data_IF_939972032273
#
_entry.id   IF_939972032273
#
_cell.length_a   1.000
_cell.length_b   1.000
_cell.length_c   1.000
_cell.angle_alpha   90.00
_cell.angle_beta   90.00
_cell.angle_gamma   90.00
#
_symmetry.space_group_name_H-M   'P 1'
#
loop_
_entity.id
_entity.type
_entity.pdbx_description
1 polymer ?
#
# COMPACT_ATOMS: atom_id res chain seq x y z
N UNK A 1 -16.68 -23.46 19.65
CA UNK A 1 -15.31 -23.77 20.21
C UNK A 1 -13.94 -23.88 18.82
N UNK A 2 -14.56 -25.22 17.87
CA UNK A 2 -13.46 -25.14 17.06
C UNK A 2 -13.20 -23.82 15.76
N UNK A 3 -14.25 -23.49 14.98
CA UNK A 3 -14.93 -23.09 13.89
C UNK A 3 -14.02 -21.29 14.27
N UNK A 4 -13.43 -21.00 15.34
CA UNK A 4 -13.19 -19.24 15.79
C UNK A 4 -11.46 -19.17 15.84
N UNK A 5 -11.05 -20.58 16.42
CA UNK A 5 -9.21 -20.99 16.33
C UNK A 5 -8.57 -21.78 15.53
N UNK A 6 -9.04 -22.48 14.64
CA UNK A 6 -8.61 -22.57 13.57
C UNK A 6 -8.44 -21.81 12.29
N UNK A 7 -9.07 -20.78 11.99
CA UNK A 7 -8.73 -19.76 11.26
C UNK A 7 -7.85 -18.89 10.91
N UNK A 8 -7.37 -18.02 11.82
CA UNK A 8 -6.16 -17.58 11.99
C UNK A 8 -5.02 -18.23 12.07
N UNK A 9 -4.88 -19.58 12.58
CA UNK A 9 -3.80 -20.39 12.06
C UNK A 9 -3.29 -20.80 10.60
N UNK A 10 -4.86 -20.98 10.18
CA UNK A 10 -4.78 -21.07 8.39
C UNK A 10 -4.13 -20.20 7.93
N UNK A 11 -4.65 -18.92 8.62
CA UNK A 11 -3.88 -17.94 7.52
C UNK A 11 -2.26 -17.49 7.77
N UNK A 12 -2.47 -17.80 9.04
CA UNK A 12 -0.30 -18.16 9.34
C UNK A 12 0.10 -19.14 8.58
N UNK A 13 -0.10 -20.00 8.17
CA UNK A 13 -0.13 -21.05 7.28
C UNK A 13 -0.05 -20.96 5.82
N UNK A 14 -0.81 -19.95 5.29
CA UNK A 14 -1.13 -19.32 4.08
C UNK A 14 0.07 -19.14 3.50
N UNK A 15 0.48 -17.69 4.75
CA UNK A 15 1.33 -16.96 4.40
C UNK A 15 2.61 -17.56 4.31
N UNK A 16 3.23 -18.86 5.07
CA UNK A 16 4.37 -19.48 5.24
C UNK A 16 4.01 -19.96 3.90
N UNK A 17 3.13 -20.88 3.25
CA UNK A 17 3.07 -21.08 2.11
C UNK A 17 3.36 -20.47 1.16
N UNK A 18 2.80 -18.90 0.94
CA UNK A 18 2.93 -17.62 -0.03
C UNK A 18 4.26 -17.65 0.14
N UNK A 19 5.16 -17.43 0.98
CA UNK A 19 6.75 -16.87 1.86
C UNK A 19 7.52 -18.19 0.47
N UNK A 20 7.23 -19.78 0.83
CA UNK A 20 7.85 -20.79 -0.16
C UNK A 20 7.44 -20.64 -1.77
N UNK A 21 6.69 -19.78 -2.06
CA UNK A 21 6.04 -19.76 -3.66
C UNK A 21 5.03 -20.40 -3.85
N UNK A 22 4.33 -20.72 -3.22
CA UNK A 22 3.03 -21.56 -3.36
C UNK A 22 1.97 -21.23 -2.99
N UNK A 23 2.36 -20.40 -3.78
CA UNK A 23 1.01 -19.48 -4.05
C UNK A 23 -0.48 -20.01 -4.23
N UNK A 24 -0.95 -20.68 -5.29
CA UNK A 24 -2.22 -21.35 -5.52
C UNK A 24 -2.63 -22.19 -4.49
N UNK A 25 -1.63 -23.06 -3.71
CA UNK A 25 -2.04 -23.75 -2.16
C UNK A 25 -2.22 -22.53 -1.44
N UNK A 26 -1.88 -21.27 -1.20
CA UNK A 26 -1.88 -20.82 -0.08
C UNK A 26 -2.93 -19.48 -0.57
N UNK A 27 -3.50 -19.20 -1.75
CA UNK A 27 -4.82 -18.69 -2.11
C UNK A 27 -6.11 -19.52 -1.44
N UNK A 28 -5.90 -20.76 -2.26
CA UNK A 28 -7.07 -21.83 -1.99
C UNK A 28 -7.15 -21.71 -0.21
N UNK A 29 -6.60 -21.98 0.41
CA UNK A 29 -6.31 -21.61 2.19
C UNK A 29 -6.81 -20.58 2.52
N UNK A 30 -6.55 -19.45 1.72
CA UNK A 30 -7.11 -18.53 2.39
C UNK A 30 -8.51 -18.20 1.83
N UNK A 31 -9.18 -18.23 0.73
CA UNK A 31 -10.45 -18.57 0.57
C UNK A 31 -11.20 -19.13 1.01
N UNK A 32 -11.00 -20.58 1.57
CA UNK A 32 -11.61 -21.27 2.20
C UNK A 32 -11.70 -20.83 3.96
N UNK A 33 -10.55 -20.42 4.09
CA UNK A 33 -10.99 -19.77 5.97
C UNK A 33 -11.49 -18.59 6.04
N UNK A 34 -11.50 -18.04 4.75
CA UNK A 34 -12.17 -16.37 4.74
C UNK A 34 -14.31 -16.78 4.39
N UNK A 35 -14.49 -18.25 3.71
CA UNK A 35 -15.53 -18.72 3.71
C UNK A 35 -16.45 -19.05 5.37
N UNK A 36 -15.41 -19.60 6.09
CA UNK A 36 -15.69 -20.06 7.26
C UNK A 36 -15.22 -19.21 8.49
N UNK A 37 -15.03 -17.25 8.26
CA UNK A 37 -14.85 -16.88 8.96
C UNK A 37 -16.16 -16.01 8.73
N UNK A 38 -16.92 -16.16 7.99
CA UNK A 38 -18.31 -15.40 7.71
C UNK A 38 -19.06 -14.77 8.85
N UNK A 39 -19.18 -15.03 9.89
CA UNK A 39 -20.00 -14.63 11.22
C UNK A 39 -19.08 -13.53 11.51
N UNK A 40 -17.21 -13.55 11.46
CA UNK A 40 -16.50 -12.69 12.10
C UNK A 40 -15.78 -11.70 11.25
N UNK A 41 -16.62 -10.82 10.93
CA UNK A 41 -16.28 -9.75 10.15
C UNK A 41 -15.07 -9.36 10.05
N UNK A 42 -14.12 -8.73 10.74
CA UNK A 42 -12.86 -8.63 10.88
C UNK A 42 -11.54 -9.32 10.88
N UNK A 43 -11.73 -10.65 11.09
CA UNK A 43 -11.03 -11.95 11.17
C UNK A 43 -10.73 -12.44 9.52
N UNK A 44 -12.00 -12.05 9.00
CA UNK A 44 -12.46 -12.54 7.75
C UNK A 44 -11.80 -11.57 6.46
N UNK A 45 -12.09 -10.28 6.85
CA UNK A 45 -11.19 -9.12 6.50
C UNK A 45 -10.27 -9.10 6.50
N UNK A 46 -9.36 -9.60 7.04
CA UNK A 46 -7.68 -9.63 7.43
C UNK A 46 -7.52 -10.89 6.61
N UNK A 47 -8.16 -11.93 6.57
CA UNK A 47 -8.01 -12.87 5.49
C UNK A 47 -8.08 -12.55 3.70
N UNK A 48 -8.78 -11.74 3.65
CA UNK A 48 -9.15 -11.51 1.97
C UNK A 48 -7.68 -10.19 2.13
N UNK A 49 -7.53 -9.65 3.13
CA UNK A 49 -6.29 -8.84 2.76
C UNK A 49 -5.03 -9.67 2.55
N UNK A 50 -4.91 -10.85 2.92
CA UNK A 50 -3.93 -11.96 3.26
C UNK A 50 -3.74 -12.36 1.57
N UNK A 51 -5.19 -12.79 1.28
CA UNK A 51 -5.63 -13.08 0.04
C UNK A 51 -4.66 -11.97 -1.20
N UNK A 52 -5.18 -11.30 -1.14
CA UNK A 52 -4.98 -10.23 -1.87
C UNK A 52 -3.39 -10.01 -1.51
N UNK A 53 -3.02 -10.00 -1.26
CA UNK A 53 -1.39 -10.08 -1.10
C UNK A 53 -1.00 -11.13 -1.88
N UNK A 54 -1.04 -12.41 -1.52
CA UNK A 54 -0.68 -14.03 -2.27
C UNK A 54 -1.29 -13.88 -3.66
N UNK A 55 -2.51 -13.68 -4.08
CA UNK A 55 -2.62 -13.32 -5.26
C UNK A 55 -2.22 -12.54 -6.10
N UNK A 56 -1.52 -11.25 -5.81
CA UNK A 56 -0.86 -10.41 -6.07
C UNK A 56 0.44 -10.99 -6.07
N UNK A 57 1.01 -11.92 -5.57
CA UNK A 57 2.94 -12.44 -5.56
C UNK A 57 2.60 -13.44 -6.63
N UNK A 58 1.21 -14.26 -6.70
CA UNK A 58 1.31 -15.22 -7.27
C UNK A 58 0.87 -14.55 -8.92
N UNK A 59 0.96 -13.12 -9.27
CA UNK A 59 0.61 -12.57 -10.77
C UNK A 59 -1.19 -12.75 -11.36
N UNK A 60 -1.83 -12.83 -9.93
CA UNK A 60 -3.07 -13.05 -10.61
C UNK A 60 -3.93 -11.66 -9.67
N UNK A 61 -3.75 -10.44 -10.64
CA UNK A 61 -4.08 -9.00 -10.31
C UNK A 61 -5.60 -8.99 -10.27
N UNK A 62 -6.46 -9.40 -11.30
CA UNK A 62 -8.16 -9.78 -10.82
C UNK A 62 -8.32 -10.05 -9.80
N UNK A 63 -8.08 -11.34 -8.97
CA UNK A 63 -8.20 -12.30 -8.09
C UNK A 63 -7.72 -11.33 -6.68
N UNK A 64 -6.03 -10.53 -7.06
CA UNK A 64 -6.08 -9.96 -6.08
C UNK A 64 -6.77 -8.28 -5.39
N UNK A 65 -7.20 -7.95 -6.59
CA UNK A 65 -8.12 -6.62 -6.78
C UNK A 65 -9.78 -7.13 -6.16
N UNK A 66 -10.44 -8.39 -6.58
CA UNK A 66 -11.65 -8.43 -5.86
C UNK A 66 -11.29 -9.04 -4.44
N UNK A 67 -10.04 -9.41 -3.98
CA UNK A 67 -10.54 -9.58 -2.32
C UNK A 67 -10.09 -8.63 -1.46
N UNK A 68 -9.11 -7.67 -2.19
CA UNK A 68 -8.83 -6.23 -2.00
C UNK A 68 -10.34 -5.56 -1.91
N UNK A 69 -10.59 -5.13 -2.61
CA UNK A 69 -12.17 -4.85 -2.68
C UNK A 69 -13.22 -5.74 -1.73
N UNK A 70 -13.24 -6.36 -1.82
CA UNK A 70 -14.22 -7.38 -0.44
C UNK A 70 -13.68 -7.03 1.01
N UNK A 71 -12.25 -7.07 0.69
CA UNK A 71 -11.87 -6.48 2.32
C UNK A 71 -12.19 -4.93 2.79
N UNK A 72 -12.56 -3.93 1.78
CA UNK A 72 -12.74 -2.77 1.92
C UNK A 72 -14.16 -2.31 2.24
N UNK A 73 -15.02 -3.17 1.63
CA UNK A 73 -16.35 -3.10 1.31
C UNK A 73 -16.84 -3.78 3.28
N UNK A 74 -16.08 -4.72 3.58
CA UNK A 74 -16.32 -5.25 4.86
C UNK A 74 -15.89 -4.62 6.15
N UNK A 75 -14.71 -3.39 5.91
CA UNK A 75 -14.47 -2.94 6.94
C UNK A 75 -14.66 -1.43 6.84
N UNK A 76 -15.37 -0.98 5.55
CA UNK A 76 -16.17 0.19 5.83
C UNK A 76 -17.61 -0.20 6.04
N UNK A 77 -17.99 -1.42 6.21
CA UNK A 77 -19.70 -1.64 6.49
C UNK A 77 -19.62 -1.68 8.13
N UNK A 78 -18.11 -2.30 8.77
CA UNK A 78 -18.05 -2.61 10.23
C UNK A 78 -17.17 -1.63 10.74
N UNK A 79 -17.46 -0.50 10.43
CA UNK A 79 -16.37 0.81 10.36
C UNK A 79 -14.98 0.89 11.63
N UNK A 80 -14.71 -0.54 10.56
CA UNK A 80 -12.98 -0.67 11.45
C UNK A 80 -12.21 0.34 10.27
N UNK A 81 -12.05 1.86 10.85
CA UNK A 81 -11.57 2.78 10.17
C UNK A 81 -9.88 2.12 9.60
N UNK A 82 -9.14 2.18 10.79
CA UNK A 82 -7.71 1.93 10.27
C UNK A 82 -7.82 0.64 9.26
N UNK A 83 -8.28 -0.33 9.18
CA UNK A 83 -8.25 -1.37 8.62
C UNK A 83 -8.95 -1.17 7.36
N UNK A 84 -9.94 -0.28 6.96
CA UNK A 84 -10.71 0.47 5.86
C UNK A 84 -9.37 1.12 5.30
N UNK A 85 -8.94 2.07 5.69
CA UNK A 85 -7.97 2.54 4.83
C UNK A 85 -6.70 1.94 4.35
N UNK A 86 -6.84 0.62 5.24
CA UNK A 86 -5.43 -0.03 4.70
C UNK A 86 -5.80 -0.99 3.44
N UNK A 87 -6.49 -1.11 3.45
CA UNK A 87 -7.51 -1.98 2.41
C UNK A 87 -7.85 -1.23 1.06
N UNK A 88 -8.04 -0.06 1.44
CA UNK A 88 -8.23 0.85 0.23
C UNK A 88 -6.96 1.26 -0.24
N UNK A 89 -5.95 1.61 0.47
CA UNK A 89 -4.35 1.82 -0.03
C UNK A 89 -4.22 1.16 -0.76
N UNK A 90 -4.49 -0.56 -0.27
CA UNK A 90 -3.70 -2.01 -0.82
C UNK A 90 -4.98 -2.29 -2.43
N UNK A 91 -6.11 -2.06 -2.76
CA UNK A 91 -6.56 -1.38 -3.86
C UNK A 91 -6.32 -0.62 -4.63
N UNK A 92 -6.04 0.68 -4.26
CA UNK A 92 -5.42 1.76 -5.21
C UNK A 92 -4.00 1.40 -5.80
N UNK A 93 -3.04 0.41 -5.11
CA UNK A 93 -1.92 -0.21 -5.42
C UNK A 93 -2.12 -1.13 -6.79
N UNK A 94 -3.29 -2.21 -6.56
CA UNK A 94 -3.34 -3.30 -7.58
C UNK A 94 -4.60 -2.26 -8.67
N UNK A 95 -5.16 -1.00 -8.68
CA UNK A 95 -5.88 -0.35 -9.62
C UNK A 95 -4.84 0.38 -10.64
N UNK A 96 -3.50 0.67 -10.16
CA UNK A 96 -2.71 1.71 -10.83
C UNK A 96 -2.01 0.98 -12.18
N UNK A 97 -2.45 1.40 -13.01
CA UNK A 97 -2.47 1.01 -14.27
C UNK A 97 -0.93 1.69 -14.52
N UNK A 98 0.27 0.41 -14.99
CA UNK A 98 1.58 0.83 -15.68
C UNK A 98 1.36 2.50 -16.25
N UNK A 99 0.22 2.20 -17.12
CA UNK A 99 -0.08 3.61 -18.36
C UNK A 99 -0.23 4.93 -17.67
N UNK A 100 -0.63 5.12 -15.96
CA UNK A 100 -1.42 5.76 -15.67
C UNK A 100 -0.08 6.90 -15.34
N UNK A 101 0.61 7.75 -16.37
CA UNK A 101 1.63 8.59 -15.99
C UNK A 101 0.91 10.21 -15.53
N UNK A 102 -1.01 10.18 -14.94
CA UNK A 102 -1.33 10.81 -14.65
C UNK A 102 -1.87 10.71 -12.97
N UNK A 103 -1.59 9.49 -12.68
CA UNK A 103 -1.59 9.23 -11.34
C UNK A 103 -0.29 9.81 -10.48
N UNK A 104 -0.18 10.85 -10.00
CA UNK A 104 1.08 11.16 -9.53
C UNK A 104 1.71 10.03 -8.47
N UNK A 105 2.62 9.67 -8.54
CA UNK A 105 3.18 8.50 -7.92
C UNK A 105 3.38 8.91 -6.15
N UNK A 106 2.36 8.41 -5.38
CA UNK A 106 2.45 8.39 -4.34
C UNK A 106 3.69 9.01 -3.13
N UNK A 107 4.22 9.61 -3.00
CA UNK A 107 5.17 10.02 -2.60
C UNK A 107 5.16 9.60 -0.90
N UNK A 108 5.46 8.72 -0.11
CA UNK A 108 5.77 8.51 1.18
C UNK A 108 5.49 9.84 2.14
N UNK A 109 5.15 9.53 2.97
CA UNK A 109 4.62 11.18 4.23
C UNK A 109 5.91 11.72 4.44
N UNK A 110 6.99 10.71 4.49
CA UNK A 110 8.62 11.60 4.43
C UNK A 110 8.75 12.12 3.06
N UNK A 111 8.90 11.41 2.35
CA UNK A 111 9.01 11.58 0.79
C UNK A 111 8.60 13.36 0.60
N UNK A 112 7.44 13.21 0.27
CA UNK A 112 6.46 14.35 0.51
C UNK A 112 6.94 15.91 1.06
N UNK A 113 6.91 15.54 2.79
CA UNK A 113 8.00 16.67 3.63
C UNK A 113 8.93 17.01 2.62
N UNK A 114 9.84 15.96 2.37
CA UNK A 114 11.33 16.24 1.95
C UNK A 114 11.54 17.71 0.35
N UNK A 115 10.01 16.76 -0.47
CA UNK A 115 9.48 17.84 -1.17
C UNK A 115 9.04 18.70 -1.48
N UNK A 116 8.36 18.82 -0.27
CA UNK A 116 7.04 20.76 -0.13
C UNK A 116 8.85 21.25 0.06
N UNK A 117 9.55 21.20 1.22
CA UNK A 117 10.59 21.94 2.19
C UNK A 117 11.50 21.91 0.39
N UNK A 118 11.52 21.09 -0.49
CA UNK A 118 12.11 21.53 -1.22
C UNK A 118 11.58 22.73 -2.74
N UNK A 119 10.38 22.49 -2.74
CA UNK A 119 9.52 23.20 -3.39
C UNK A 119 9.61 24.85 -3.10
N UNK A 120 9.45 24.84 -1.43
CA UNK A 120 9.76 26.07 -1.22
C UNK A 120 11.02 26.86 -1.40
N UNK A 121 11.90 25.83 -1.72
CA UNK A 121 13.22 26.78 -2.16
C UNK A 121 14.50 26.08 -0.84
N UNK A 122 14.21 25.59 -0.04
CA UNK A 122 15.19 25.43 1.20
C UNK A 122 16.21 24.40 0.96
N UNK A 123 17.58 24.47 1.33
CA UNK A 123 18.76 24.11 0.85
C UNK A 123 18.60 22.63 1.49
N UNK A 124 19.38 21.35 0.34
CA UNK A 124 19.46 20.26 1.28
C UNK A 124 19.87 20.38 2.73
N UNK A 125 20.80 21.26 3.53
CA UNK A 125 21.39 21.23 4.57
C UNK A 125 19.99 21.84 5.78
N UNK A 126 19.21 23.17 4.92
CA UNK A 126 17.84 23.28 6.05
C UNK A 126 17.27 21.98 6.03
N UNK A 127 16.64 21.49 4.83
CA UNK A 127 15.98 20.34 5.12
C UNK A 127 16.30 19.08 5.36
N UNK A 128 17.60 18.64 5.78
CA UNK A 128 18.17 18.16 6.89
C UNK A 128 18.10 18.51 8.29
N UNK A 129 18.31 19.47 8.43
CA UNK A 129 18.47 20.18 9.87
C UNK A 129 16.58 20.40 10.57
N UNK A 130 15.65 20.85 9.69
CA UNK A 130 14.49 20.76 9.53
C UNK A 130 14.08 19.64 9.88
N UNK A 131 14.44 18.60 8.89
CA UNK A 131 14.24 17.15 9.44
C UNK A 131 14.70 16.00 9.92
N UNK A 132 15.76 16.74 10.63
CA UNK A 132 16.98 16.01 11.77
C UNK A 132 17.18 14.70 11.09
N UNK A 133 17.65 14.72 9.50
CA UNK A 133 18.68 14.06 9.20
C UNK A 133 19.70 14.27 8.49
N UNK A 134 20.40 13.22 8.19
CA UNK A 134 21.69 13.81 7.41
C UNK A 134 21.14 14.56 5.59
N UNK A 135 22.48 15.56 5.37
CA UNK A 135 22.06 15.70 3.83
C UNK A 135 22.09 14.86 3.01
N UNK A 136 23.13 13.65 3.18
CA UNK A 136 22.69 12.12 2.51
C UNK A 136 21.85 12.04 1.65
N UNK A 137 21.16 11.69 3.08
CA UNK A 137 19.55 11.57 3.30
C UNK A 137 18.79 12.40 2.66
N UNK A 138 18.48 12.99 2.52
CA UNK A 138 17.88 14.17 1.78
C UNK A 138 18.38 14.18 0.31
N UNK A 139 19.62 14.06 0.00
CA UNK A 139 19.93 13.63 -1.85
C UNK A 139 19.18 12.42 -2.41
N UNK A 140 19.46 11.36 -1.24
CA UNK A 140 18.85 10.20 -1.34
C UNK A 140 17.84 10.04 -1.95
N UNK A 141 16.44 10.97 -1.21
CA UNK A 141 15.45 11.12 -0.77
C UNK A 141 14.50 11.78 -2.02
N UNK A 142 15.65 13.11 -2.82
CA UNK A 142 15.84 13.73 -3.22
C UNK A 142 15.55 12.94 -4.90
N UNK A 143 16.88 12.38 -4.78
CA UNK A 143 16.90 11.33 -6.25
C UNK A 143 15.77 10.46 -7.16
N UNK A 144 14.89 10.24 -5.43
CA UNK A 144 13.59 8.77 -5.49
C UNK A 144 12.38 9.71 -5.77
N UNK A 145 12.56 10.93 -5.74
CA UNK A 145 11.20 11.71 -5.48
C UNK A 145 11.12 12.25 -6.81
N UNK A 146 12.15 12.74 -7.41
CA UNK A 146 12.59 13.10 -8.84
C UNK A 146 12.12 12.02 -9.67
N UNK A 147 12.82 10.39 -9.76
CA UNK A 147 12.78 9.10 -10.15
C UNK A 147 11.00 9.06 -9.84
N UNK A 148 10.38 9.04 -9.18
CA UNK A 148 8.77 8.76 -9.19
C UNK A 148 8.40 9.59 -9.79
N UNK A 149 8.29 10.49 -9.59
CA UNK A 149 7.78 11.88 -10.35
C UNK A 149 8.26 12.47 -11.86
N UNK A 150 9.14 11.30 -12.21
CA UNK A 150 9.40 11.58 -14.02
C UNK A 150 10.19 12.98 -13.48
N UNK A 151 10.77 13.32 -12.95
CA UNK A 151 11.62 15.04 -13.07
C UNK A 151 13.16 15.06 -12.61
N UNK A 152 12.93 15.63 -13.58
CA UNK A 152 14.66 15.84 -13.75
C UNK A 152 15.29 17.35 -13.37
N UNK A 153 14.52 18.07 -12.34
CA UNK A 153 15.07 19.47 -12.32
C UNK A 153 14.39 19.55 -10.79
N UNK A 154 14.96 20.58 -9.68
CA UNK A 154 14.21 21.00 -9.10
C UNK A 154 13.23 21.86 -8.92
N UNK A 155 13.56 22.82 -9.76
CA UNK A 155 12.18 23.90 -10.53
C UNK A 155 11.00 22.80 -11.09
N UNK A 156 11.24 22.06 -11.74
CA UNK A 156 9.88 21.17 -11.92
C UNK A 156 9.15 20.40 -11.14
N UNK A 157 9.92 20.07 -9.61
CA UNK A 157 9.26 19.76 -8.85
C UNK A 157 8.39 20.93 -8.16
N UNK A 158 9.13 21.86 -7.55
CA UNK A 158 7.73 23.04 -7.32
C UNK A 158 7.22 23.54 -7.91
N UNK A 159 6.70 23.31 -9.55
CA UNK A 159 5.87 23.28 -10.36
C UNK A 159 4.90 21.85 -10.30
N UNK A 160 5.54 20.98 -10.01
CA UNK A 160 4.46 19.48 -9.69
C UNK A 160 3.98 19.25 -8.24
N UNK A 161 4.72 20.15 -7.30
CA UNK A 161 3.45 20.04 -6.01
C UNK A 161 3.07 21.27 -5.29
N UNK A 162 3.52 22.76 -6.10
CA UNK A 162 1.96 23.25 -6.23
C UNK A 162 1.29 23.37 -6.65
N UNK A 163 -0.29 23.51 -5.77
CA UNK A 163 -1.37 22.99 -6.16
C UNK A 163 -1.72 24.57 -7.40
N UNK A 164 -1.97 24.49 -8.39
CA UNK A 164 -2.44 25.31 -9.18
C UNK A 164 -3.35 26.41 -8.12
N UNK A 165 -2.83 27.42 -8.11
CA UNK A 165 -3.42 28.43 -7.50
C UNK A 165 -4.54 29.03 -8.16
N UNK A 166 -5.89 28.87 -7.72
CA UNK A 166 -6.88 29.98 -7.85
C UNK A 166 -6.54 30.94 -7.01
#
# INVERSE_FOLDING_TARGET
GRNAVLPPLERAQALLDAARGHYDTAARRLTDAADRLRHLPLERGRTLLALSHTERRGRRRASARAAAQSAADLFTVHQAHPWAETAVHTLGRLEATPTDHNARPRLTPAELRCAELAAAGASNRDIATTLTVSVKTVEATLTRVYRKLGLHSRFQLAHAITPAGD
#
